data_IF_705854643950
#
_entry.id   IF_705854643950
#
_cell.length_a   1.000
_cell.length_b   1.000
_cell.length_c   1.000
_cell.angle_alpha   90.00
_cell.angle_beta   90.00
_cell.angle_gamma   90.00
#
_symmetry.space_group_name_H-M   'P 1'
#
loop_
_entity.id
_entity.type
_entity.pdbx_description
1 polymer ?
#
# COMPACT_ATOMS: atom_id res chain seq x y z
N UNK A 1 35.84 17.31 -9.09
CA UNK A 1 34.60 18.29 -9.79
C UNK A 1 33.67 17.31 -10.14
N UNK A 2 32.27 17.19 -9.75
CA UNK A 2 31.05 16.66 -10.50
C UNK A 2 30.80 17.84 -11.72
N UNK A 3 30.73 17.49 -12.99
CA UNK A 3 30.70 17.34 -13.96
C UNK A 3 29.42 18.18 -14.18
N UNK A 4 28.67 19.43 -14.50
CA UNK A 4 27.42 20.06 -14.51
C UNK A 4 27.03 19.86 -15.50
N UNK A 5 26.05 19.10 -16.13
CA UNK A 5 24.93 18.65 -17.48
C UNK A 5 24.30 19.26 -17.73
N UNK A 6 23.21 20.39 -17.20
CA UNK A 6 22.52 21.03 -17.82
C UNK A 6 22.75 22.26 -16.78
N UNK A 7 22.58 23.16 -18.00
CA UNK A 7 22.48 25.01 -17.53
C UNK A 7 20.89 25.51 -18.09
N UNK A 8 20.05 25.37 -17.04
CA UNK A 8 18.82 26.21 -16.49
C UNK A 8 18.73 27.20 -15.97
N UNK A 9 18.49 28.92 -16.60
CA UNK A 9 18.67 29.89 -16.09
C UNK A 9 19.77 30.40 -15.66
N UNK A 10 20.83 29.88 -16.14
CA UNK A 10 22.48 30.59 -15.25
C UNK A 10 22.79 30.36 -14.16
N UNK A 11 22.16 28.65 -14.04
CA UNK A 11 22.30 27.93 -12.66
C UNK A 11 22.96 26.46 -13.35
N UNK A 12 23.98 26.46 -12.25
CA UNK A 12 24.50 24.93 -12.42
C UNK A 12 24.42 24.36 -10.81
N UNK A 13 23.72 22.96 -11.82
CA UNK A 13 23.21 22.00 -10.55
C UNK A 13 23.98 20.94 -10.78
N UNK A 14 24.88 20.75 -9.49
CA UNK A 14 26.10 19.63 -9.08
C UNK A 14 24.84 17.94 -8.79
N UNK A 15 24.98 17.13 -9.79
CA UNK A 15 24.15 16.06 -9.45
C UNK A 15 23.99 15.10 -8.23
N UNK A 16 24.98 15.01 -7.36
CA UNK A 16 25.12 14.25 -6.29
C UNK A 16 25.12 15.21 -5.40
N UNK A 17 25.21 16.71 -5.11
CA UNK A 17 25.34 17.03 -3.55
C UNK A 17 24.14 17.68 -2.87
N UNK A 18 22.81 17.31 -3.85
CA UNK A 18 21.52 17.44 -3.17
C UNK A 18 20.61 16.72 -2.86
N UNK A 19 21.30 15.19 -3.46
CA UNK A 19 20.62 14.13 -3.53
C UNK A 19 20.45 14.01 -1.91
N UNK A 20 19.61 13.23 -0.90
CA UNK A 20 19.56 13.02 0.24
C UNK A 20 20.13 12.24 0.69
N UNK A 21 21.17 11.43 1.77
CA UNK A 21 21.86 10.09 1.44
C UNK A 21 21.41 9.24 2.94
N UNK A 22 20.14 10.30 4.15
CA UNK A 22 20.02 9.56 4.74
C UNK A 22 18.58 9.40 5.32
N UNK A 23 18.09 8.31 5.77
CA UNK A 23 16.60 7.69 6.08
C UNK A 23 16.13 9.00 7.15
N UNK A 24 16.70 9.69 7.66
CA UNK A 24 15.95 10.74 8.62
C UNK A 24 16.15 11.80 8.01
N UNK A 25 14.74 12.57 7.42
CA UNK A 25 14.97 14.52 6.88
C UNK A 25 15.52 15.28 8.14
N UNK A 26 16.72 16.04 7.56
CA UNK A 26 17.39 17.04 8.17
C UNK A 26 16.39 17.85 9.40
N UNK A 27 15.24 18.10 8.03
CA UNK A 27 14.43 19.47 8.70
C UNK A 27 13.27 18.84 9.63
N UNK A 28 13.10 17.21 10.07
CA UNK A 28 12.80 16.81 11.21
C UNK A 28 12.38 17.14 12.52
N UNK A 29 11.24 17.68 13.39
CA UNK A 29 11.71 18.38 14.05
C UNK A 29 12.14 17.42 15.59
N UNK A 30 12.78 18.12 16.78
CA UNK A 30 13.64 16.98 17.78
C UNK A 30 12.70 16.66 18.28
N UNK A 31 11.53 16.74 18.17
CA UNK A 31 10.28 16.28 18.95
C UNK A 31 9.53 14.97 18.55
N UNK A 32 9.83 14.97 16.85
CA UNK A 32 8.62 13.70 16.29
C UNK A 32 10.30 12.66 16.55
N UNK A 33 11.66 12.96 16.93
CA UNK A 33 12.16 11.55 16.98
C UNK A 33 11.97 10.07 17.39
N UNK A 34 10.51 10.66 18.50
CA UNK A 34 10.09 9.46 19.48
C UNK A 34 8.54 9.58 19.10
N UNK A 35 7.69 9.03 19.52
CA UNK A 35 6.46 8.44 19.39
C UNK A 35 6.02 7.56 20.08
N UNK A 36 4.96 7.19 21.39
CA UNK A 36 4.25 6.55 21.62
C UNK A 36 3.25 5.67 21.01
N UNK A 37 3.77 4.73 20.87
CA UNK A 37 2.49 3.40 20.57
C UNK A 37 1.06 3.32 21.33
N UNK A 38 0.46 2.49 20.73
CA UNK A 38 -1.23 2.38 20.96
C UNK A 38 -1.03 2.11 22.53
N UNK A 39 0.17 0.83 23.07
CA UNK A 39 0.43 0.03 24.23
C UNK A 39 1.20 0.68 25.19
N UNK A 40 1.47 2.46 24.57
CA UNK A 40 2.41 3.08 25.56
C UNK A 40 3.67 3.01 25.83
N UNK A 41 3.91 1.59 24.34
CA UNK A 41 5.49 1.61 24.23
C UNK A 41 6.23 2.76 23.54
N UNK A 42 7.68 3.17 23.76
CA UNK A 42 8.27 3.82 23.09
C UNK A 42 9.25 3.63 21.88
N UNK A 43 8.57 4.48 20.35
CA UNK A 43 8.73 3.43 19.31
C UNK A 43 10.51 4.90 18.86
N UNK A 44 11.30 4.95 18.08
CA UNK A 44 12.44 5.93 17.67
C UNK A 44 11.94 5.88 16.10
N UNK A 45 12.33 7.24 15.69
CA UNK A 45 12.19 7.20 13.91
C UNK A 45 12.98 6.86 13.30
N UNK A 46 12.90 5.83 12.50
CA UNK A 46 13.54 5.05 11.81
C UNK A 46 13.82 6.38 10.16
N UNK A 47 12.56 6.61 9.90
CA UNK A 47 12.27 7.71 8.38
C UNK A 47 11.38 8.63 8.43
N UNK A 48 12.06 9.75 8.01
CA UNK A 48 10.88 10.70 7.95
C UNK A 48 11.00 11.41 6.18
N UNK A 49 10.32 12.04 6.29
CA UNK A 49 10.20 13.00 4.50
C UNK A 49 9.31 14.34 4.92
N UNK A 50 10.17 15.31 5.42
CA UNK A 50 9.12 16.51 5.25
C UNK A 50 8.66 17.65 4.01
N UNK A 51 9.43 17.38 2.93
CA UNK A 51 8.87 17.98 1.99
C UNK A 51 9.12 19.17 1.74
N UNK A 52 10.29 19.64 2.62
CA UNK A 52 10.27 21.24 2.42
C UNK A 52 11.34 21.75 1.47
N UNK A 53 11.88 20.99 0.77
CA UNK A 53 13.03 20.88 -0.46
C UNK A 53 11.94 21.41 -1.39
N UNK A 54 11.66 22.59 -2.06
CA UNK A 54 10.61 22.77 -3.06
C UNK A 54 11.27 22.48 -4.68
N UNK A 55 10.52 22.04 -5.37
CA UNK A 55 10.54 21.65 -7.06
C UNK A 55 11.10 20.74 -6.99
N UNK A 56 10.55 19.26 -5.95
CA UNK A 56 11.17 18.07 -6.29
C UNK A 56 10.78 17.39 -7.79
N UNK A 57 11.22 16.70 -8.19
CA UNK A 57 10.50 15.96 -9.47
C UNK A 57 10.35 14.24 -9.12
N UNK A 58 9.75 13.53 -9.46
CA UNK A 58 9.13 12.21 -8.95
C UNK A 58 9.48 11.17 -9.86
N UNK A 59 10.15 11.96 -11.49
CA UNK A 59 10.66 10.58 -12.38
C UNK A 59 10.93 9.51 -12.11
N UNK A 60 11.11 8.80 -12.16
CA UNK A 60 11.99 7.04 -11.79
C UNK A 60 13.19 7.84 -11.84
N UNK A 61 14.26 7.63 -10.84
CA UNK A 61 15.15 7.72 -10.38
C UNK A 61 15.96 9.58 -10.25
N UNK A 62 14.82 10.00 -9.89
CA UNK A 62 15.24 11.77 -10.13
C UNK A 62 15.17 12.12 -8.07
N UNK A 63 14.18 10.91 -7.46
CA UNK A 63 14.29 10.99 -6.17
C UNK A 63 14.95 9.70 -5.41
N UNK A 64 15.85 9.41 -4.15
CA UNK A 64 16.28 8.58 -4.02
C UNK A 64 15.35 7.21 -3.33
N UNK A 65 14.23 7.91 -2.60
CA UNK A 65 13.09 7.13 -2.10
C UNK A 65 11.93 6.74 -2.62
N UNK A 66 11.39 8.02 -3.61
CA UNK A 66 9.84 7.90 -4.27
C UNK A 66 10.40 8.26 -5.73
N UNK A 67 9.09 7.99 -6.50
CA UNK A 67 8.45 7.80 -7.86
C UNK A 67 7.72 7.77 -7.69
N UNK A 68 7.10 8.33 -9.16
CA UNK A 68 5.65 8.43 -9.32
C UNK A 68 5.51 7.10 -10.60
N UNK A 69 4.02 6.70 -10.73
CA UNK A 69 3.74 5.78 -11.59
C UNK A 69 3.45 6.83 -12.79
N UNK A 70 3.61 6.13 -14.21
CA UNK A 70 3.40 6.55 -15.21
C UNK A 70 2.51 5.56 -15.78
N UNK A 71 1.11 5.80 -15.97
CA UNK A 71 0.11 4.72 -16.40
C UNK A 71 -1.14 5.29 -16.26
N UNK A 72 -2.01 4.27 -16.57
CA UNK A 72 -2.95 4.00 -16.94
C UNK A 72 -3.63 3.08 -15.33
N UNK A 73 -4.50 3.54 -14.63
CA UNK A 73 -4.13 2.00 -13.17
C UNK A 73 -5.54 1.00 -13.65
N UNK A 74 -5.79 0.00 -14.59
CA UNK A 74 -6.31 -0.77 -15.06
C UNK A 74 -7.12 -1.15 -13.52
N UNK A 75 -6.60 -1.45 -12.69
CA UNK A 75 -7.07 -2.41 -11.38
C UNK A 75 -8.36 -2.00 -11.05
N UNK A 76 -8.74 -0.69 -10.75
CA UNK A 76 -9.92 -0.12 -10.54
C UNK A 76 -10.49 0.75 -11.88
N UNK A 77 -9.82 0.44 -13.24
CA UNK A 77 -10.22 1.60 -13.78
C UNK A 77 -10.27 2.96 -13.57
N UNK A 78 -9.59 3.26 -13.05
CA UNK A 78 -9.26 4.77 -13.10
C UNK A 78 -9.48 6.07 -14.19
N UNK A 79 -10.44 7.29 -13.53
CA UNK A 79 -10.45 7.71 -14.65
C UNK A 79 -9.42 9.47 -15.12
N UNK A 80 -8.32 9.22 -15.16
CA UNK A 80 -7.30 9.85 -14.84
C UNK A 80 -5.79 8.49 -15.36
N UNK A 81 -5.28 9.91 -16.03
CA UNK A 81 -3.93 9.03 -16.56
C UNK A 81 -2.77 9.18 -15.16
N UNK A 82 -2.14 8.25 -14.48
CA UNK A 82 -1.33 9.11 -13.33
C UNK A 82 0.27 9.27 -14.16
N UNK A 83 0.84 10.56 -14.05
CA UNK A 83 1.55 11.24 -14.59
C UNK A 83 2.41 11.60 -13.13
N UNK A 84 4.23 11.17 -13.19
CA UNK A 84 4.79 12.34 -12.41
C UNK A 84 5.02 13.25 -12.42
N UNK A 85 4.72 14.33 -13.51
CA UNK A 85 4.75 15.22 -13.44
C UNK A 85 3.22 16.10 -13.03
N UNK A 86 2.87 15.39 -11.97
CA UNK A 86 1.24 15.97 -11.54
C UNK A 86 2.11 15.72 -9.84
N UNK A 87 2.68 15.46 -9.85
CA UNK A 87 3.79 15.23 -7.95
C UNK A 87 4.58 16.25 -8.16
N UNK A 88 4.56 17.84 -6.92
CA UNK A 88 5.53 18.31 -7.00
C UNK A 88 5.74 18.65 -5.20
N UNK A 89 6.76 19.59 -4.58
CA UNK A 89 7.12 19.86 -3.87
C UNK A 89 7.09 20.99 -3.67
N UNK A 90 6.06 21.86 -2.77
CA UNK A 90 5.59 23.21 -2.61
C UNK A 90 5.41 23.67 -1.44
N UNK A 91 5.73 24.95 -0.56
CA UNK A 91 5.43 25.52 0.73
C UNK A 91 5.35 24.53 1.48
N UNK A 92 6.02 23.64 1.69
CA UNK A 92 6.60 22.40 2.80
C UNK A 92 5.90 21.23 2.68
N UNK A 93 5.18 20.90 1.59
CA UNK A 93 4.22 19.85 1.45
C UNK A 93 4.59 18.83 -0.01
N UNK A 94 4.40 17.69 -0.13
CA UNK A 94 4.20 16.66 -1.47
C UNK A 94 3.07 17.67 -1.79
N UNK A 95 2.76 17.64 -2.78
CA UNK A 95 1.24 18.32 -3.71
C UNK A 95 1.01 17.06 -4.57
N UNK A 96 0.03 16.30 -4.81
CA UNK A 96 -0.29 15.90 -5.64
C UNK A 96 -1.75 16.40 -6.24
N UNK A 97 -1.38 16.70 -7.92
CA UNK A 97 -2.39 17.31 -8.56
C UNK A 97 -3.61 16.73 -9.26
N UNK A 98 -4.36 16.73 -9.09
CA UNK A 98 -5.46 16.39 -10.33
C UNK A 98 -6.10 17.18 -11.11
N UNK A 99 -6.44 17.40 -12.45
CA UNK A 99 -6.38 18.51 -13.00
C UNK A 99 -7.46 17.50 -14.70
N UNK A 100 -8.47 18.39 -15.04
CA UNK A 100 -8.77 17.74 -16.56
C UNK A 100 -8.02 18.79 -17.19
N UNK A 101 -7.55 17.80 -18.17
CA UNK A 101 -6.72 18.42 -19.02
C UNK A 101 -7.21 19.22 -20.19
N UNK A 102 -6.13 19.83 -20.84
CA UNK A 102 -6.74 20.94 -22.11
C UNK A 102 -6.79 19.66 -23.55
N UNK A 103 -5.59 19.08 -23.46
CA UNK A 103 -5.48 18.32 -24.65
C UNK A 103 -5.56 17.00 -24.31
N UNK A 104 -6.70 16.10 -25.28
CA UNK A 104 -6.63 14.76 -24.88
C UNK A 104 -5.38 14.35 -25.76
N UNK A 105 -5.04 14.69 -26.60
CA UNK A 105 -3.69 14.11 -27.34
C UNK A 105 -2.65 13.96 -26.95
N UNK A 106 -2.39 15.01 -25.82
CA UNK A 106 -1.25 14.85 -24.91
C UNK A 106 -1.08 14.19 -23.64
N UNK A 107 -2.75 13.89 -23.62
CA UNK A 107 -2.65 13.30 -21.65
C UNK A 107 -3.26 11.37 -22.30
N UNK A 108 -2.42 10.88 -23.16
CA UNK A 108 -2.34 9.79 -23.29
C UNK A 108 -4.32 9.01 -23.86
N UNK A 109 -4.76 10.28 -24.20
CA UNK A 109 -6.21 10.40 -24.80
C UNK A 109 -7.77 10.02 -24.00
N UNK A 110 -6.75 10.26 -22.56
CA UNK A 110 -7.41 10.54 -20.96
C UNK A 110 -7.94 11.67 -20.75
N UNK A 111 -9.20 12.01 -20.36
CA UNK A 111 -9.93 13.47 -20.08
C UNK A 111 -9.17 13.80 -18.76
N UNK A 112 -9.14 13.76 -17.87
CA UNK A 112 -7.98 13.48 -16.35
C UNK A 112 -6.66 13.03 -16.06
N UNK A 113 -5.96 14.25 -15.70
CA UNK A 113 -4.22 13.56 -15.08
C UNK A 113 -4.05 13.80 -13.67
N UNK A 114 -3.53 12.89 -13.07
CA UNK A 114 -2.97 13.26 -11.53
C UNK A 114 -1.63 12.27 -11.29
N UNK A 115 -1.51 12.29 -9.75
CA UNK A 115 -0.20 11.51 -9.39
C UNK A 115 -0.77 10.33 -8.53
N UNK A 116 0.49 9.22 -8.44
CA UNK A 116 0.19 8.56 -7.70
C UNK A 116 2.08 8.37 -7.48
N UNK A 117 2.24 8.40 -6.04
CA UNK A 117 3.56 8.40 -5.92
C UNK A 117 4.16 6.91 -5.12
N UNK A 118 5.16 6.34 -5.34
CA UNK A 118 5.17 5.31 -4.17
C UNK A 118 7.04 5.02 -3.71
N UNK A 119 7.43 4.40 -2.85
CA UNK A 119 8.62 3.96 -2.53
C UNK A 119 8.84 2.51 -3.02
N UNK A 120 8.13 1.60 -3.80
CA UNK A 120 8.02 0.49 -4.56
C UNK A 120 9.47 0.06 -4.63
N UNK A 121 10.09 -0.95 -3.91
CA UNK A 121 11.37 -1.85 -3.84
C UNK A 121 12.43 -0.31 -4.08
N UNK A 122 12.29 0.80 -3.62
CA UNK A 122 13.50 1.32 -3.09
C UNK A 122 13.35 1.84 -1.45
N UNK A 123 12.35 1.68 -0.48
CA UNK A 123 12.26 1.80 0.43
C UNK A 123 10.73 0.99 1.08
N UNK A 124 10.98 -0.43 2.09
CA UNK A 124 10.47 -0.68 2.52
C UNK A 124 10.53 -1.40 3.79
N UNK A 125 10.07 -1.71 4.41
CA UNK A 125 9.46 -1.37 6.12
C UNK A 125 9.32 -2.54 6.55
N UNK A 126 9.12 -3.13 7.74
CA UNK A 126 8.03 -4.15 8.42
C UNK A 126 8.31 -3.61 10.02
N UNK A 127 6.58 -4.10 10.39
CA UNK A 127 6.71 -3.32 11.81
C UNK A 127 6.63 -2.15 11.91
N UNK A 128 5.93 -1.48 13.26
CA UNK A 128 5.78 -0.64 13.74
C UNK A 128 4.92 0.54 13.78
N UNK A 129 5.09 2.19 13.59
CA UNK A 129 4.23 2.95 13.26
C UNK A 129 4.19 3.71 11.95
N UNK A 130 3.35 3.99 11.25
CA UNK A 130 3.35 4.24 9.96
C UNK A 130 2.48 6.02 9.94
N UNK A 131 3.17 6.93 9.95
CA UNK A 131 2.28 8.24 10.40
C UNK A 131 2.17 9.27 8.98
N UNK A 132 1.36 9.88 8.60
CA UNK A 132 1.11 10.25 7.45
C UNK A 132 0.34 11.87 8.25
N UNK A 133 0.88 13.25 7.54
CA UNK A 133 0.15 14.46 8.17
C UNK A 133 -0.16 15.07 6.14
N UNK A 134 -1.77 15.02 6.26
CA UNK A 134 -2.26 14.96 5.09
C UNK A 134 -3.36 16.40 4.92
N UNK A 135 -3.80 16.98 4.29
CA UNK A 135 -4.42 17.58 3.79
C UNK A 135 -5.27 17.53 2.65
N UNK A 136 -6.66 16.91 2.72
CA UNK A 136 -7.63 16.17 1.62
C UNK A 136 -7.81 16.74 0.25
N UNK A 137 -7.88 16.48 -0.61
CA UNK A 137 -7.99 17.21 -1.80
C UNK A 137 -9.95 17.78 -1.59
N UNK A 138 -10.30 18.90 -1.89
CA UNK A 138 -11.61 19.02 -1.85
C UNK A 138 -12.35 19.21 -2.93
N UNK A 139 -13.74 19.15 -3.11
CA UNK A 139 -14.23 19.42 -2.23
C UNK A 139 -14.55 18.42 -0.97
N UNK A 140 -14.71 18.91 -0.05
CA UNK A 140 -15.17 18.08 1.04
C UNK A 140 -16.85 17.34 1.55
N UNK A 141 -16.78 16.46 1.45
CA UNK A 141 -17.89 15.52 1.47
C UNK A 141 -18.72 15.22 0.29
N UNK A 142 -18.45 15.27 -0.84
CA UNK A 142 -18.27 15.12 -1.57
C UNK A 142 -17.98 14.40 -2.83
N UNK A 143 -19.34 13.04 -2.92
CA UNK A 143 -18.87 11.81 -3.74
C UNK A 143 -17.68 12.01 -5.27
N UNK A 144 -16.27 11.96 -4.88
CA UNK A 144 -15.74 11.76 -6.31
C UNK A 144 -14.52 11.26 -6.02
N UNK A 145 -13.57 12.13 -5.41
CA UNK A 145 -11.94 11.89 -5.26
C UNK A 145 -12.14 10.68 -4.44
N UNK A 146 -11.20 10.28 -5.14
CA UNK A 146 -10.46 8.85 -3.80
C UNK A 146 -9.45 8.98 -3.83
N UNK A 147 -8.86 10.24 -2.63
CA UNK A 147 -7.44 10.40 -1.88
C UNK A 147 -6.96 8.95 -1.17
N UNK A 148 -5.83 8.27 -1.41
CA UNK A 148 -5.58 6.97 -0.87
C UNK A 148 -3.56 7.34 -0.52
N UNK A 149 -3.51 7.17 0.88
CA UNK A 149 -2.43 6.76 2.04
C UNK A 149 -2.46 5.48 2.41
N UNK A 150 -1.81 4.97 1.80
CA UNK A 150 -1.31 2.89 1.83
C UNK A 150 -0.53 2.21 1.59
N UNK A 151 -0.40 1.29 2.16
CA UNK A 151 1.17 0.34 1.48
C UNK A 151 0.75 -1.20 1.09
N UNK A 152 1.40 -1.97 0.29
CA UNK A 152 1.40 -2.85 -0.26
C UNK A 152 2.61 -3.79 -0.53
N UNK A 153 2.56 -5.39 0.45
CA UNK A 153 3.58 -5.79 0.39
C UNK A 153 4.99 -5.62 -1.31
N UNK A 154 5.64 -5.60 -0.79
CA UNK A 154 6.93 -5.53 -2.29
C UNK A 154 6.91 -6.46 -3.25
N UNK A 155 6.27 -7.66 -3.20
CA UNK A 155 6.09 -8.53 -3.81
C UNK A 155 5.24 -8.18 -5.21
N UNK A 156 3.96 -7.17 -4.85
CA UNK A 156 3.18 -6.62 -5.57
C UNK A 156 3.43 -5.15 -6.28
N UNK A 157 3.53 -4.93 -6.99
CA UNK A 157 4.02 -3.35 -8.12
C UNK A 157 2.49 -2.83 -8.15
N UNK A 158 2.11 -1.62 -7.48
CA UNK A 158 1.14 -1.27 -7.93
C UNK A 158 0.80 -0.81 -9.11
N UNK A 159 -0.33 -0.51 -9.90
CA UNK A 159 -0.56 -0.29 -11.09
C UNK A 159 0.22 -1.78 -12.43
N UNK A 160 0.51 -2.56 -11.84
CA UNK A 160 1.48 -3.50 -12.57
C UNK A 160 0.35 -5.15 -12.13
N UNK A 161 -0.86 -5.45 -12.81
CA UNK A 161 -1.67 -6.66 -12.35
C UNK A 161 -0.69 -7.99 -12.78
N UNK A 162 -0.20 -8.38 -13.15
CA UNK A 162 0.78 -9.25 -13.40
C UNK A 162 1.21 -9.64 -12.19
N UNK A 163 2.08 -8.94 -11.44
CA UNK A 163 2.89 -8.57 -10.64
C UNK A 163 1.69 -9.45 -8.98
N UNK A 164 0.39 -8.92 -9.18
CA UNK A 164 -0.61 -8.51 -8.07
C UNK A 164 -1.51 -10.39 -8.02
N UNK A 165 -1.04 -10.87 -9.34
CA UNK A 165 -2.13 -12.15 -9.90
C UNK A 165 -1.66 -13.29 -9.05
N UNK A 166 -2.43 -13.93 -8.26
CA UNK A 166 -2.06 -14.43 -6.94
C UNK A 166 -0.96 -14.15 -6.04
N UNK A 167 -1.02 -12.46 -5.74
CA UNK A 167 -0.07 -12.27 -4.44
C UNK A 167 -0.88 -11.46 -3.49
N UNK A 168 -1.94 -10.39 -4.21
CA UNK A 168 -2.58 -9.40 -3.59
C UNK A 168 -3.99 -10.28 -3.17
N UNK A 169 -4.70 -10.39 -2.15
CA UNK A 169 -4.14 -9.70 -0.96
C UNK A 169 -3.59 -10.89 0.19
N UNK A 170 -2.89 -12.05 -0.38
CA UNK A 170 -2.14 -12.68 0.38
C UNK A 170 -1.62 -12.78 1.56
N UNK A 171 -2.04 -13.50 2.95
CA UNK A 171 -1.13 -13.04 4.14
C UNK A 171 -0.96 -14.51 4.63
N UNK A 172 -0.75 -15.66 4.03
CA UNK A 172 -0.95 -16.87 4.22
C UNK A 172 0.24 -17.58 4.94
N UNK A 173 0.45 -18.87 5.29
CA UNK A 173 1.50 -19.76 5.36
C UNK A 173 1.04 -21.31 5.46
N UNK A 174 -0.32 -21.26 5.22
CA UNK A 174 -0.37 -23.37 5.34
C UNK A 174 -0.63 -23.73 4.09
N UNK A 175 -0.58 -24.63 4.08
CA UNK A 175 -0.45 -25.41 2.69
C UNK A 175 -2.08 -26.35 2.73
N UNK A 176 -3.17 -25.65 2.39
CA UNK A 176 -4.43 -26.22 2.35
C UNK A 176 -5.74 -26.06 1.32
N UNK A 177 -6.60 -25.62 1.58
CA UNK A 177 -7.70 -25.03 0.68
C UNK A 177 -7.50 -23.45 -0.07
N UNK A 178 -6.69 -22.71 1.21
CA UNK A 178 -6.67 -21.37 1.51
C UNK A 178 -5.62 -21.06 -0.06
N UNK A 179 -4.65 -22.00 -0.69
CA UNK A 179 -3.85 -21.74 -1.78
C UNK A 179 -4.19 -22.14 -3.04
N UNK A 180 -5.49 -22.67 -2.98
CA UNK A 180 -6.06 -23.19 -4.40
C UNK A 180 -6.92 -22.46 -5.18
N UNK A 181 -7.36 -22.37 -6.22
CA UNK A 181 -8.22 -21.31 -6.85
C UNK A 181 -9.53 -21.54 -6.29
N UNK A 182 -10.19 -20.37 -6.15
CA UNK A 182 -11.42 -20.07 -5.41
C UNK A 182 -11.37 -20.55 -3.62
N UNK A 183 -10.27 -20.85 -3.31
CA UNK A 183 -10.13 -21.28 -2.06
C UNK A 183 -10.72 -22.77 -2.19
N UNK A 184 -10.93 -23.88 -3.38
CA UNK A 184 -12.05 -24.94 -3.12
C UNK A 184 -13.11 -24.67 -3.01
N UNK A 185 -13.83 -23.34 -2.85
CA UNK A 185 -14.88 -23.10 -2.93
C UNK A 185 -16.23 -22.38 -4.24
N UNK A 186 -17.03 -22.86 -4.26
CA UNK A 186 -18.05 -22.97 -5.81
C UNK A 186 -19.24 -22.14 -5.19
N UNK A 187 -19.59 -21.40 -4.20
CA UNK A 187 -20.37 -20.45 -3.52
C UNK A 187 -20.39 -18.73 -3.64
N UNK A 188 -18.58 -18.45 -4.70
CA UNK A 188 -18.86 -17.12 -5.10
C UNK A 188 -17.85 -16.56 -4.29
N UNK A 189 -17.25 -16.80 -2.89
CA UNK A 189 -16.67 -16.01 -2.11
C UNK A 189 -15.11 -15.63 -2.21
N UNK A 190 -14.60 -16.59 -3.00
CA UNK A 190 -13.28 -16.12 -3.53
C UNK A 190 -13.18 -16.43 -5.62
N UNK A 191 -12.67 -15.70 -6.05
CA UNK A 191 -12.54 -15.43 -7.50
C UNK A 191 -11.00 -15.33 -7.25
N UNK A 192 -10.36 -15.75 -6.19
CA UNK A 192 -8.52 -15.52 -6.64
C UNK A 192 -8.07 -17.09 -7.16
N UNK A 193 -7.43 -17.01 -8.15
CA UNK A 193 -6.25 -17.53 -8.63
C UNK A 193 -5.83 -18.66 -7.62
N UNK A 194 -5.16 -18.72 -6.95
CA UNK A 194 -4.97 -19.26 -5.75
C UNK A 194 -4.02 -18.66 -5.57
N UNK A 195 -3.00 -18.99 -4.11
CA UNK A 195 -1.89 -18.28 -3.57
C UNK A 195 -0.86 -18.35 -4.51
N UNK A 196 -0.02 -17.44 -5.51
CA UNK A 196 0.92 -17.99 -6.23
C UNK A 196 2.21 -18.87 -5.68
N UNK A 197 2.63 -17.86 -4.68
CA UNK A 197 3.86 -18.64 -3.69
C UNK A 197 3.56 -18.64 -2.46
N UNK A 198 3.16 -20.08 -2.51
CA UNK A 198 2.71 -21.09 -1.27
C UNK A 198 3.88 -21.85 -0.61
N UNK A 199 3.76 -21.95 0.55
CA UNK A 199 4.89 -22.43 1.72
C UNK A 199 5.38 -23.79 0.85
N UNK A 200 4.74 -24.35 0.65
CA UNK A 200 4.45 -25.65 0.24
C UNK A 200 4.87 -25.87 -1.54
N UNK A 201 5.72 -24.79 -2.08
CA UNK A 201 6.19 -24.76 -3.53
C UNK A 201 6.29 -26.15 -3.46
N UNK A 202 6.36 -26.61 -4.79
CA UNK A 202 7.11 -27.79 -5.24
C UNK A 202 8.63 -27.75 -5.20
N UNK A 203 9.57 -28.73 -4.85
CA UNK A 203 11.27 -28.87 -5.45
C UNK A 203 11.80 -28.23 -6.52
N UNK A 204 12.65 -27.02 -6.72
CA UNK A 204 12.52 -26.95 -8.12
C UNK A 204 11.49 -25.70 -8.76
N UNK A 205 10.98 -25.44 -8.22
CA UNK A 205 9.88 -24.43 -8.69
C UNK A 205 10.45 -22.77 -8.15
N UNK A 206 10.21 -22.15 -8.63
CA UNK A 206 10.54 -20.43 -8.44
C UNK A 206 9.43 -19.96 -7.08
N UNK A 207 10.66 -19.53 -6.59
CA UNK A 207 9.59 -19.21 -5.10
C UNK A 207 11.16 -17.95 -4.10
N UNK A 208 11.43 -17.20 -3.91
CA UNK A 208 12.29 -16.51 -3.06
C UNK A 208 12.68 -16.92 -1.75
N UNK A 209 11.51 -17.95 -1.00
CA UNK A 209 11.84 -18.24 0.14
C UNK A 209 11.03 -19.57 0.08
N UNK A 210 11.19 -20.73 -0.36
CA UNK A 210 10.63 -21.65 0.24
C UNK A 210 10.34 -22.21 1.23
N UNK A 211 9.64 -22.59 1.78
CA UNK A 211 9.11 -23.04 2.71
C UNK A 211 8.01 -21.66 3.77
N UNK A 212 7.89 -20.71 3.03
CA UNK A 212 6.83 -19.85 3.91
C UNK A 212 6.42 -19.49 2.68
N UNK A 213 4.85 -18.66 2.86
CA UNK A 213 4.10 -18.24 2.04
C UNK A 213 4.24 -17.04 1.95
N UNK A 214 4.10 -16.65 0.83
CA UNK A 214 4.17 -15.19 0.07
C UNK A 214 3.06 -14.60 -0.27
N UNK A 215 3.17 -12.93 -0.14
CA UNK A 215 2.27 -12.42 -1.36
C UNK A 215 2.42 -10.87 -1.29
N UNK A 216 0.75 -10.26 -1.20
CA UNK A 216 1.25 -8.94 -1.09
C UNK A 216 0.24 -8.16 -0.57
N UNK A 217 0.32 -8.28 0.52
CA UNK A 217 -1.01 -8.02 1.25
C UNK A 217 -0.83 -6.41 1.63
N UNK A 218 -2.18 -5.77 1.77
CA UNK A 218 -2.28 -4.28 1.91
C UNK A 218 -2.85 -3.53 3.31
N UNK A 219 -2.13 -2.69 3.56
CA UNK A 219 -3.03 -1.89 4.98
C UNK A 219 -3.06 -0.76 4.58
N UNK A 220 -3.77 -0.15 4.66
CA UNK A 220 -4.17 1.63 4.54
C UNK A 220 -4.56 2.15 5.26
N UNK A 221 -3.64 3.25 5.71
CA UNK A 221 -3.55 4.44 6.85
C UNK A 221 -4.77 5.35 6.32
N UNK A 222 -5.35 5.63 5.08
CA UNK A 222 -6.18 6.23 4.93
C UNK A 222 -6.30 6.27 3.60
N UNK A 223 -8.24 5.51 3.40
CA UNK A 223 -8.86 6.03 2.03
C UNK A 223 -10.16 7.25 2.27
N UNK A 224 -10.57 7.70 1.29
CA UNK A 224 -11.55 9.06 1.45
C UNK A 224 -12.46 8.98 0.70
N UNK A 225 -13.75 8.95 1.17
CA UNK A 225 -14.86 9.33 0.06
C UNK A 225 -16.03 10.34 1.60
N UNK A 226 -16.88 10.18 0.37
CA UNK A 226 -18.01 10.95 1.79
C UNK A 226 -19.40 9.80 2.22
N UNK A 227 -19.72 10.96 2.67
CA UNK A 227 -20.93 10.02 3.48
C UNK A 227 -22.30 9.96 2.72
N UNK A 228 -23.07 8.44 2.66
CA UNK A 228 -23.83 8.11 2.88
C UNK A 228 -25.72 9.12 2.88
N UNK A 229 -24.76 9.43 4.07
CA UNK A 229 -26.10 9.56 5.04
C UNK A 229 -26.29 11.27 4.89
N UNK A 230 -26.25 12.00 4.15
CA UNK A 230 -26.56 13.72 3.97
C UNK A 230 -26.02 14.06 4.83
N UNK A 231 -24.82 14.07 5.03
CA UNK A 231 -24.50 14.73 6.61
C UNK A 231 -23.18 15.76 5.67
N UNK A 232 -23.10 15.70 4.38
CA UNK A 232 -22.02 16.36 3.59
C UNK A 232 -20.80 16.43 4.71
N UNK A 233 -20.05 14.84 4.70
CA UNK A 233 -19.14 15.24 5.89
C UNK A 233 -18.29 14.21 4.78
N UNK A 234 -16.71 14.16 4.81
CA UNK A 234 -15.85 13.52 4.62
C UNK A 234 -16.17 11.96 5.01
N UNK A 235 -15.60 11.10 4.92
CA UNK A 235 -15.21 9.79 5.70
C UNK A 235 -13.74 9.13 5.12
N UNK A 236 -13.39 8.75 5.75
CA UNK A 236 -12.05 7.93 5.59
C UNK A 236 -12.66 5.93 6.26
N UNK A 237 -11.41 5.30 5.43
CA UNK A 237 -11.80 4.17 5.01
C UNK A 237 -10.48 3.57 6.65
N UNK A 238 -10.31 2.93 7.17
CA UNK A 238 -8.91 2.38 7.15
C UNK A 238 -8.82 0.82 8.02
N UNK A 239 -8.27 -0.13 6.61
CA UNK A 239 -7.98 -1.65 6.82
C UNK A 239 -6.99 -2.12 6.46
N UNK A 240 -7.12 -3.54 6.43
CA UNK A 240 -6.36 -4.34 6.14
C UNK A 240 -7.19 -5.36 4.93
N UNK A 241 -6.45 -5.73 3.98
CA UNK A 241 -6.92 -6.18 3.10
C UNK A 241 -6.11 -7.83 3.23
N UNK A 242 -7.03 -8.78 3.02
CA UNK A 242 -6.91 -9.87 3.93
C UNK A 242 -7.16 -11.39 2.33
N UNK A 243 -6.32 -12.34 2.26
CA UNK A 243 -6.65 -13.71 1.53
C UNK A 243 -6.09 -14.31 2.21
N UNK A 244 -6.41 -16.01 2.64
CA UNK A 244 -7.79 -16.50 2.46
C UNK A 244 -8.94 -15.59 3.23
N UNK A 245 -10.05 -16.17 2.56
CA UNK A 245 -11.75 -14.86 3.13
C UNK A 245 -12.01 -16.16 4.00
N UNK A 246 -12.60 -15.83 4.63
CA UNK A 246 -13.95 -15.94 5.51
C UNK A 246 -15.29 -15.87 4.80
N UNK A 247 -16.00 -16.73 5.44
CA UNK A 247 -17.53 -17.21 4.85
C UNK A 247 -18.17 -15.68 4.84
N UNK A 248 -18.82 -14.94 3.85
CA UNK A 248 -18.92 -13.46 3.80
C UNK A 248 -18.18 -12.17 4.19
N UNK A 249 -16.85 -12.79 3.88
CA UNK A 249 -15.32 -11.78 4.55
C UNK A 249 -15.86 -11.44 5.69
N UNK A 250 -16.35 -11.85 6.65
CA UNK A 250 -16.51 -11.11 7.85
C UNK A 250 -15.22 -11.61 9.01
N UNK A 251 -14.62 -10.78 9.62
CA UNK A 251 -14.02 -11.00 10.66
C UNK A 251 -14.58 -11.50 11.90
N UNK A 252 -13.72 -12.44 12.94
CA UNK A 252 -14.16 -12.26 13.77
C UNK A 252 -14.08 -11.36 14.65
N UNK A 253 -15.01 -10.97 15.03
CA UNK A 253 -15.31 -9.14 15.74
C UNK A 253 -15.08 -9.63 16.88
N UNK A 254 -14.91 -10.76 17.84
CA UNK A 254 -14.70 -10.73 19.65
C UNK A 254 -13.36 -10.17 19.21
N UNK A 255 -12.32 -10.60 18.35
CA UNK A 255 -10.93 -10.02 18.73
C UNK A 255 -10.53 -8.63 18.08
N UNK A 256 -11.62 -7.69 17.36
CA UNK A 256 -11.39 -6.42 17.20
C UNK A 256 -12.19 -5.71 18.21
N UNK A 257 -12.11 -4.24 18.00
CA UNK A 257 -12.02 -3.01 19.01
C UNK A 257 -12.14 -1.63 18.46
N UNK A 258 -13.67 -1.09 18.30
CA UNK A 258 -13.50 0.40 17.70
C UNK A 258 -13.62 1.41 19.49
N UNK A 259 -12.21 1.68 20.29
CA UNK A 259 -13.00 2.36 21.04
C UNK A 259 -13.61 4.10 20.90
N UNK A 260 -13.89 4.31 20.00
CA UNK A 260 -14.19 5.75 19.69
C UNK A 260 -15.43 5.69 18.86
N UNK A 261 -16.74 4.99 18.93
CA UNK A 261 -18.03 4.70 18.21
C UNK A 261 -18.48 6.01 17.86
N UNK A 262 -18.50 7.08 18.67
CA UNK A 262 -19.00 8.37 18.13
C UNK A 262 -18.14 9.05 16.39
N UNK A 263 -17.09 8.79 16.76
CA UNK A 263 -15.97 9.06 15.41
C UNK A 263 -16.06 7.56 14.35
N UNK A 264 -15.69 6.83 14.87
CA UNK A 264 -15.58 5.68 14.05
C UNK A 264 -16.71 4.18 14.43
N UNK A 265 -17.48 3.40 12.86
CA UNK A 265 -17.73 2.52 13.16
C UNK A 265 -16.89 1.63 12.04
N UNK A 266 -17.11 0.02 12.58
CA UNK A 266 -17.68 -1.49 11.50
C UNK A 266 -17.31 -0.93 10.12
N UNK A 267 -17.20 -1.31 9.20
CA UNK A 267 -17.22 -1.07 7.88
C UNK A 267 -18.83 -1.53 7.45
N UNK A 268 -19.45 -1.15 6.92
CA UNK A 268 -20.77 -2.22 5.81
C UNK A 268 -20.24 -3.20 5.00
N UNK A 269 -19.15 -2.51 4.52
CA UNK A 269 -18.31 -3.39 3.41
C UNK A 269 -17.25 -4.02 4.13
N UNK A 270 -17.10 -5.62 4.20
CA UNK A 270 -16.32 -6.07 4.66
C UNK A 270 -15.51 -7.18 3.40
N UNK A 271 -15.70 -6.70 2.27
CA UNK A 271 -14.98 -7.45 0.94
C UNK A 271 -15.86 -7.73 -0.22
N UNK A 272 -15.76 -8.18 -1.02
CA UNK A 272 -15.88 -9.32 -1.92
C UNK A 272 -15.39 -10.27 -2.93
N UNK A 273 -15.46 -10.54 -3.87
CA UNK A 273 -14.63 -11.87 -4.84
C UNK A 273 -13.10 -11.94 -4.48
N UNK A 274 -12.34 -10.97 -4.89
CA UNK A 274 -11.01 -10.49 -4.94
C UNK A 274 -10.43 -10.52 -3.32
N UNK A 275 -11.21 -9.70 -2.42
CA UNK A 275 -10.58 -9.51 -1.23
C UNK A 275 -12.05 -9.51 0.41
N UNK A 276 -11.01 -9.61 1.51
CA UNK A 276 -11.79 -9.53 2.55
C UNK A 276 -10.82 -8.23 3.20
N UNK A 277 -12.10 -7.54 3.59
CA UNK A 277 -11.50 -6.17 4.39
C UNK A 277 -11.90 -5.94 5.92
N UNK A 278 -10.77 -6.25 6.12
CA UNK A 278 -10.97 -5.81 7.97
C UNK A 278 -11.01 -4.29 7.96
N UNK A 279 -12.03 -3.68 8.03
CA UNK A 279 -12.00 -2.12 8.30
C UNK A 279 -13.17 -1.55 8.92
N UNK A 280 -12.65 0.14 9.30
CA UNK A 280 -13.78 1.22 9.69
C UNK A 280 -14.02 1.97 9.00
N UNK A 281 -14.97 2.54 9.07
CA UNK A 281 -15.43 3.94 8.62
C UNK A 281 -15.23 5.08 9.58
N UNK A 282 -14.24 5.73 9.19
CA UNK A 282 -14.64 7.43 10.54
C UNK A 282 -14.91 8.63 9.72
N UNK A 283 -15.87 9.18 10.20
CA UNK A 283 -16.27 10.69 9.77
C UNK A 283 -15.38 11.55 10.37
N UNK A 284 -15.47 12.56 9.12
CA UNK A 284 -13.95 13.21 9.04
C UNK A 284 -14.51 14.92 9.18
N UNK A 285 -13.69 15.72 9.71
CA UNK A 285 -14.10 17.09 9.71
C UNK A 285 -13.42 17.88 8.01
N UNK A 286 -14.88 18.52 7.66
CA UNK A 286 -14.20 18.99 6.68
C UNK A 286 -13.33 20.44 6.53
N UNK A 287 -12.63 20.52 7.39
CA UNK A 287 -11.05 21.76 7.95
C UNK A 287 -10.27 20.85 7.32
N UNK A 288 -10.28 19.53 6.94
CA UNK A 288 -9.32 19.09 7.06
C UNK A 288 -8.52 19.07 5.07
N UNK A 289 -9.54 19.46 4.64
CA UNK A 289 -9.80 19.35 2.94
C UNK A 289 -9.40 20.93 2.38
N UNK A 290 -8.30 21.28 1.24
CA UNK A 290 -8.41 22.15 0.54
C UNK A 290 -7.06 22.99 1.00
N UNK A 291 -6.13 22.62 1.82
CA UNK A 291 -4.87 23.40 2.42
C UNK A 291 -5.64 23.92 3.97
N UNK A 292 -6.73 23.57 4.18
CA UNK A 292 -7.42 24.56 5.10
C UNK A 292 -6.73 24.36 6.39
N UNK A 293 -6.54 22.28 7.05
CA UNK A 293 -5.66 21.98 7.99
C UNK A 293 -5.29 20.91 7.40
N UNK A 294 -4.39 20.66 8.33
CA UNK A 294 -3.86 18.97 8.28
C UNK A 294 -3.97 18.21 9.43
N UNK A 295 -4.48 16.49 9.12
CA UNK A 295 -4.43 15.98 9.87
C UNK A 295 -3.65 14.88 10.48
N UNK A 296 -3.25 14.55 10.84
CA UNK A 296 -2.24 12.92 10.98
C UNK A 296 -3.34 12.06 11.36
N UNK A 297 -2.92 10.97 10.37
CA UNK A 297 -3.67 9.80 10.18
C UNK A 297 -2.02 8.80 10.37
N UNK A 298 -2.28 7.74 11.43
CA UNK A 298 -1.60 6.68 11.65
C UNK A 298 -1.89 5.59 11.61
N UNK A 299 -1.51 4.13 11.54
CA UNK A 299 -1.25 3.01 12.13
C UNK A 299 -0.13 2.64 12.69
N UNK A 300 0.02 1.97 14.03
CA UNK A 300 0.83 0.60 14.26
C UNK A 300 0.43 -1.03 14.19
N UNK A 301 1.84 -1.32 13.79
CA UNK A 301 1.12 -2.79 13.64
C UNK A 301 2.39 -3.55 13.99
N UNK A 302 2.30 -4.93 14.60
CA UNK A 302 3.17 -5.92 15.04
C UNK A 302 2.78 -7.28 13.63
N UNK A 303 4.02 -7.55 12.78
CA UNK A 303 3.50 -8.35 11.95
C UNK A 303 3.59 -10.30 12.59
N UNK A 304 2.94 -10.79 12.53
CA UNK A 304 2.97 -12.42 12.20
C UNK A 304 1.44 -12.96 13.06
N UNK A 305 1.19 -13.71 13.96
CA UNK A 305 0.20 -14.52 14.05
C UNK A 305 -0.53 -14.79 15.52
N UNK A 306 -1.31 -14.99 15.82
CA UNK A 306 -2.15 -14.66 17.43
C UNK A 306 -2.02 -13.67 18.18
N UNK A 307 -2.02 -13.51 19.29
CA UNK A 307 -2.56 -12.17 20.10
C UNK A 307 -1.69 -11.25 20.26
N UNK A 308 -0.05 -11.24 19.59
CA UNK A 308 0.94 -10.65 19.91
C UNK A 308 0.70 -9.86 18.64
N UNK A 309 0.44 -10.38 17.16
CA UNK A 309 -0.01 -9.78 15.96
C UNK A 309 -0.86 -8.77 16.08
N UNK A 310 -0.85 -7.46 15.91
CA UNK A 310 -2.01 -6.68 15.61
C UNK A 310 -2.21 -5.57 14.71
N UNK A 311 -2.99 -4.68 14.48
CA UNK A 311 -2.63 -3.35 13.37
C UNK A 311 -3.95 -2.69 14.39
N UNK A 312 -3.26 -1.45 14.91
CA UNK A 312 -4.35 -0.55 15.25
C UNK A 312 -4.21 1.17 14.64
N UNK A 313 -5.77 1.45 14.47
CA UNK A 313 -5.69 2.75 13.71
C UNK A 313 -6.09 4.16 14.34
N UNK A 314 -5.32 5.60 13.84
CA UNK A 314 -5.16 6.54 14.94
C UNK A 314 -5.71 7.25 13.71
N UNK A 315 -6.31 8.26 14.18
CA UNK A 315 -6.87 10.12 13.56
C UNK A 315 -6.48 10.85 14.42
N UNK A 316 -5.26 11.41 14.34
CA UNK A 316 -5.31 12.19 15.31
C UNK A 316 -4.34 11.42 16.84
N UNK A 317 -4.96 11.58 17.79
CA UNK A 317 -4.57 11.38 18.99
C UNK A 317 -5.95 9.92 19.34
N UNK A 318 -6.61 9.79 18.35
CA UNK A 318 -8.01 8.58 18.74
C UNK A 318 -7.75 7.90 18.23
N UNK A 319 -7.54 6.78 18.89
CA UNK A 319 -7.67 4.96 18.49
C UNK A 319 -8.85 4.78 17.87
N UNK A 320 -9.10 4.38 16.48
CA UNK A 320 -10.34 4.12 15.83
C UNK A 320 -10.72 2.29 15.42
N UNK A 321 -9.62 2.20 15.36
CA UNK A 321 -10.38 0.55 15.51
C UNK A 321 -8.42 -0.30 16.16
N UNK A 322 -8.88 -1.24 16.75
CA UNK A 322 -7.50 -2.42 16.60
C UNK A 322 -8.49 -3.52 16.20
N UNK A 323 -7.60 -4.54 16.12
CA UNK A 323 -7.64 -6.26 15.59
C UNK A 323 -6.12 -7.21 15.95
N UNK A 324 -6.21 -7.88 16.69
CA UNK A 324 -5.24 -8.87 16.82
C UNK A 324 -5.38 -10.21 15.64
N UNK A 325 -4.49 -10.90 14.99
CA UNK A 325 -4.58 -11.93 14.11
C UNK A 325 -5.98 -13.10 14.24
N UNK A 326 -5.93 -13.26 15.64
CA UNK A 326 -7.13 -14.01 16.05
C UNK A 326 -8.46 -13.59 15.00
N UNK A 327 -8.33 -12.35 15.26
CA UNK A 327 -9.54 -11.66 14.18
C UNK A 327 -9.70 -12.02 12.50
N UNK A 328 -8.93 -12.76 12.32
CA UNK A 328 -8.45 -13.37 10.97
C UNK A 328 -7.81 -14.77 10.93
N UNK A 329 -8.04 -15.13 11.95
CA UNK A 329 -8.02 -17.06 12.60
C UNK A 329 -8.77 -17.63 11.72
N UNK A 330 -8.43 -19.26 12.06
CA UNK A 330 -8.85 -20.29 11.23
C UNK A 330 -9.96 -20.31 11.25
N UNK A 331 -10.57 -20.56 9.54
CA UNK A 331 -12.02 -20.62 9.32
C UNK A 331 -12.52 -21.70 8.65
N UNK A 332 -13.73 -22.94 8.94
CA UNK A 332 -13.81 -23.64 8.02
C UNK A 332 -12.64 -25.02 7.64
N UNK A 333 -12.63 -24.26 5.75
CA UNK A 333 -11.61 -25.28 5.59
C UNK A 333 -9.63 -24.32 5.35
N UNK A 334 -9.66 -22.85 5.47
CA UNK A 334 -8.49 -22.33 5.84
C UNK A 334 -7.75 -22.03 7.24
N UNK A 335 -6.64 -22.10 7.40
CA UNK A 335 -5.89 -21.95 8.59
C UNK A 335 -6.02 -20.71 8.87
N UNK A 336 -4.08 -20.12 9.67
CA UNK A 336 -4.73 -18.65 10.27
C UNK A 336 -3.91 -18.24 9.13
N UNK A 337 -4.54 -16.67 9.23
CA UNK A 337 -4.08 -15.73 8.34
C UNK A 337 -3.15 -14.48 9.08
N UNK A 338 -2.47 -14.33 8.72
CA UNK A 338 -1.23 -13.10 9.36
C UNK A 338 -1.44 -11.72 9.62
N UNK A 339 -1.19 -11.10 10.35
CA UNK A 339 -0.73 -9.54 10.55
C UNK A 339 0.37 -9.94 9.40
N UNK A 340 0.36 -8.65 8.57
CA UNK A 340 1.64 -9.19 7.05
C UNK A 340 2.95 -8.38 7.41
N UNK A 341 3.45 -9.63 7.01
CA UNK A 341 4.98 -10.17 7.13
C UNK A 341 6.20 -9.75 6.15
N UNK A 342 5.49 -9.37 4.93
CA UNK A 342 6.20 -9.11 3.56
C UNK A 342 6.72 -7.53 4.29
N UNK A 343 7.97 -7.20 3.38
CA UNK A 343 8.08 -5.73 3.79
C UNK A 343 6.57 -4.32 2.89
N UNK A 344 6.52 -4.26 3.81
CA UNK A 344 5.66 -2.59 2.75
C UNK A 344 6.18 -2.19 2.28
N UNK A 345 5.62 -1.33 1.19
CA UNK A 345 6.11 0.05 0.48
C UNK A 345 4.95 0.79 0.12
N UNK A 346 5.43 2.03 0.55
CA UNK A 346 4.15 3.16 0.81
C UNK A 346 3.43 3.50 -0.85
N UNK A 347 2.61 3.41 -0.88
CA UNK A 347 1.42 4.57 -1.90
C UNK A 347 0.99 5.98 -1.31
N UNK A 348 0.88 7.06 -2.03
CA UNK A 348 0.41 7.98 -2.23
C UNK A 348 -0.07 8.26 -3.08
N UNK A 349 -1.93 8.14 -3.62
CA UNK A 349 -2.54 8.61 -4.61
C UNK A 349 -3.91 9.90 -4.72
N UNK A 350 -3.94 10.76 -5.33
CA UNK A 350 -5.69 11.01 -5.94
C UNK A 350 -5.34 10.39 -7.07
N UNK A 351 -6.61 9.41 -6.74
CA UNK A 351 -7.57 9.32 -7.60
C UNK A 351 -8.79 8.84 -7.85
N UNK A 352 -9.77 8.44 -8.57
CA UNK A 352 -11.13 8.36 -8.56
C UNK A 352 -11.45 7.66 -9.96
N UNK A 353 -12.63 6.92 -9.58
CA UNK A 353 -13.16 6.06 -10.57
C UNK A 353 -14.66 5.77 -10.02
N UNK A 354 -15.99 5.62 -11.20
CA UNK A 354 -17.06 4.73 -11.13
C UNK A 354 -17.27 3.69 -10.53
N UNK A 355 -16.03 2.81 -10.34
CA UNK A 355 -15.98 1.47 -9.44
C UNK A 355 -15.81 1.35 -8.27
N UNK A 356 -15.43 2.80 -8.06
CA UNK A 356 -15.62 3.20 -6.24
C UNK A 356 -16.88 3.56 -5.41
N UNK A 357 -17.13 4.72 -6.47
CA UNK A 357 -18.25 6.00 -5.98
C UNK A 357 -18.87 5.99 -7.48
N UNK A 358 -20.50 6.52 -7.30
CA UNK A 358 -20.99 7.60 -8.38
C UNK A 358 -20.72 8.39 -8.38
N UNK A 359 -19.82 9.42 -9.03
CA UNK A 359 -18.70 10.55 -9.42
C UNK A 359 -20.18 11.57 -9.46
N UNK A 360 -20.57 12.73 -8.26
CA UNK A 360 -21.24 13.89 -8.04
C UNK A 360 -20.30 14.98 -8.65
N UNK A 361 -20.25 14.68 -10.44
CA UNK A 361 -19.91 15.62 -11.98
C UNK A 361 -20.21 17.09 -11.08
N UNK A 362 -21.44 17.50 -10.67
CA UNK A 362 -22.19 19.03 -10.96
C UNK A 362 -21.44 19.22 -9.53
N UNK A 363 -21.07 18.98 -8.28
CA UNK A 363 -20.72 19.43 -7.07
C UNK A 363 -18.96 19.62 -6.92
N UNK A 364 -17.96 18.75 -8.45
CA UNK A 364 -16.60 18.45 -8.09
C UNK A 364 -16.04 19.69 -8.66
N UNK A 365 -14.50 20.12 -8.43
CA UNK A 365 -14.33 21.01 -9.29
C UNK A 365 -12.85 20.72 -9.64
N UNK A 366 -12.31 21.76 -10.57
CA UNK A 366 -11.03 20.86 -11.01
C UNK A 366 -10.24 22.66 -11.48
N UNK A 367 -8.93 22.47 -11.01
CA UNK A 367 -7.99 21.44 -10.50
C UNK A 367 -8.30 21.45 -8.91
N UNK A 368 -7.88 20.38 -8.79
CA UNK A 368 -7.74 20.12 -7.16
C UNK A 368 -6.50 19.49 -6.63
N UNK A 369 -5.88 19.82 -5.26
CA UNK A 369 -4.63 19.18 -4.66
C UNK A 369 -5.05 18.16 -3.49
N UNK A 370 -4.35 17.18 -3.19
CA UNK A 370 -3.89 16.94 -1.64
C UNK A 370 -2.18 16.64 -1.09
N UNK A 371 -2.43 17.41 -0.61
CA UNK A 371 -1.17 18.08 0.32
C UNK A 371 -0.71 17.23 1.22
N UNK A 372 0.24 16.58 1.29
CA UNK A 372 1.04 15.89 1.95
C UNK A 372 2.40 16.91 3.46
N UNK A 373 1.70 16.66 4.35
CA UNK A 373 2.97 17.74 4.79
C UNK A 373 4.20 16.57 5.28
N UNK A 374 3.99 15.94 6.37
CA UNK A 374 4.89 14.80 6.16
C UNK A 374 4.56 12.87 6.03
N UNK A 375 5.56 12.57 5.69
CA UNK A 375 5.41 10.99 6.04
C UNK A 375 6.70 10.24 7.20
N UNK A 376 6.23 9.71 8.13
CA UNK A 376 7.31 9.13 9.35
C UNK A 376 7.07 8.03 9.63
N UNK A 377 7.88 7.43 9.91
CA UNK A 377 8.18 5.69 10.51
C UNK A 377 8.90 5.34 11.83
N UNK A 378 8.11 4.85 12.29
CA UNK A 378 9.20 4.49 13.70
C UNK A 378 8.88 3.08 13.99
N UNK A 379 9.78 2.60 14.66
CA UNK A 379 10.17 1.25 15.17
C UNK A 379 10.60 1.25 16.62
N UNK A 380 10.14 0.05 17.27
CA UNK A 380 11.03 -0.09 18.40
C UNK A 380 12.67 -0.45 18.49
N UNK A 381 13.15 0.24 19.58
CA UNK A 381 14.59 0.26 19.54
C UNK A 381 15.04 -1.12 19.54
N UNK A 382 16.10 -1.04 18.52
CA UNK A 382 16.68 -2.72 18.44
C UNK A 382 15.92 -3.43 17.40
N UNK A 383 14.99 -3.18 17.09
CA UNK A 383 13.74 -3.70 15.95
C UNK A 383 13.60 -3.15 14.65
N UNK A 384 14.75 -2.06 14.05
CA UNK A 384 14.61 -1.43 13.20
C UNK A 384 15.01 -2.12 11.98
N UNK A 385 13.65 -2.07 11.07
CA UNK A 385 13.78 -3.07 9.95
C UNK A 385 13.17 -1.86 8.60
N UNK A 386 14.12 -1.05 8.14
CA UNK A 386 14.06 -0.31 6.72
C UNK A 386 14.79 -1.08 5.62
N UNK A 387 14.13 -2.24 4.82
CA UNK A 387 14.74 -2.60 3.81
C UNK A 387 13.83 -3.68 3.24
N UNK A 388 13.70 -3.57 1.83
CA UNK A 388 13.49 -4.84 0.65
C UNK A 388 13.46 -6.12 0.56
N UNK A 389 14.49 -6.21 1.49
CA UNK A 389 14.96 -7.45 2.26
C UNK A 389 15.15 -8.29 3.51
N UNK A 390 14.32 -7.89 4.35
CA UNK A 390 13.98 -8.38 5.37
C UNK A 390 14.43 -10.02 6.01
N UNK A 391 15.50 -10.67 6.38
CA UNK A 391 15.66 -11.40 6.82
C UNK A 391 14.66 -12.64 6.28
N UNK A 392 14.70 -13.72 5.68
CA UNK A 392 13.78 -15.11 5.45
C UNK A 392 12.60 -14.32 4.51
N UNK A 393 12.12 -12.89 4.37
CA UNK A 393 10.71 -12.10 3.61
C UNK A 393 12.11 -11.59 2.49
N UNK A 394 12.80 -12.06 2.00
CA UNK A 394 13.62 -11.46 0.50
C UNK A 394 13.04 -10.82 -0.54
N UNK A 395 12.99 -9.97 -1.06
CA UNK A 395 11.67 -9.65 -2.49
C UNK A 395 12.86 -9.11 -3.91
N UNK A 396 14.11 -8.58 -3.39
CA UNK A 396 14.95 -7.80 -4.26
C UNK A 396 15.12 -8.82 -5.63
N UNK A 397 15.36 -9.99 -5.15
CA UNK A 397 16.23 -10.69 -6.46
C UNK A 397 14.99 -11.43 -7.36
N UNK A 398 13.83 -11.61 -6.71
CA UNK A 398 12.67 -12.22 -7.18
C UNK A 398 11.96 -11.28 -8.26
N UNK A 399 11.98 -9.81 -7.64
CA UNK A 399 11.75 -8.69 -8.51
C UNK A 399 12.48 -8.97 -9.32
N UNK A 400 13.76 -8.55 -9.45
CA UNK A 400 14.82 -8.57 -10.66
C UNK A 400 14.68 -9.53 -11.75
N UNK A 401 14.40 -10.75 -11.44
CA UNK A 401 14.46 -12.12 -11.97
C UNK A 401 13.35 -12.07 -12.31
N UNK A 402 12.25 -11.31 -12.74
CA UNK A 402 11.26 -11.29 -13.42
C UNK A 402 10.54 -9.75 -13.91
N UNK A 403 11.48 -9.13 -15.05
CA UNK A 403 11.36 -7.66 -15.39
C UNK A 403 10.22 -7.58 -16.34
N UNK A 404 9.90 -8.44 -17.12
CA UNK A 404 8.44 -8.47 -17.75
C UNK A 404 7.52 -8.07 -17.44
N UNK A 405 7.19 -8.67 -15.83
CA UNK A 405 6.05 -8.60 -15.14
C UNK A 405 5.45 -7.28 -14.25
N UNK A 406 7.22 -7.30 -14.10
CA UNK A 406 7.17 -5.44 -12.98
C UNK A 406 7.26 -4.35 -13.98
N UNK A 407 7.55 -4.51 -15.22
CA UNK A 407 8.13 -3.15 -15.98
C UNK A 407 6.95 -2.94 -17.34
N UNK A 408 6.28 -3.85 -17.17
CA UNK A 408 5.05 -3.51 -18.59
C UNK A 408 3.46 -3.64 -17.63
N UNK A 409 2.78 -3.08 -17.72
CA UNK A 409 1.43 -2.53 -17.16
C UNK A 409 0.55 -3.15 -17.91
N UNK A 410 0.97 -3.20 -19.01
CA UNK A 410 -0.21 -4.65 -19.94
C UNK A 410 -0.04 -5.71 -19.79
N UNK A 411 0.54 -6.05 -19.06
CA UNK A 411 0.40 -7.51 -18.70
C UNK A 411 -0.84 -7.57 -17.37
N UNK A 412 -1.84 -8.80 -17.52
CA UNK A 412 -3.01 -8.49 -16.48
C UNK A 412 -2.42 -9.44 -15.67
N UNK A 413 -2.14 -11.07 -16.40
CA UNK A 413 -1.70 -12.33 -15.65
C UNK A 413 -0.31 -12.57 -15.29
N UNK A 414 0.22 -13.40 -14.64
CA UNK A 414 1.43 -13.84 -14.58
C UNK A 414 1.91 -14.90 -15.53
N UNK A 415 1.20 -15.40 -16.74
CA UNK A 415 1.22 -16.21 -17.69
C UNK A 415 1.67 -15.52 -18.72
N UNK A 416 0.95 -14.02 -18.71
CA UNK A 416 1.47 -12.83 -20.20
C UNK A 416 2.18 -12.19 -19.88
N UNK A 417 3.26 -11.96 -19.11
CA UNK A 417 4.33 -11.92 -18.89
C UNK A 417 5.55 -12.79 -19.00
N UNK A 418 4.90 -14.02 -19.48
CA UNK A 418 5.58 -15.62 -20.01
C UNK A 418 6.19 -16.46 -18.78
N UNK A 419 5.69 -16.33 -17.56
CA UNK A 419 6.21 -17.03 -16.51
C UNK A 419 5.10 -18.52 -16.25
N UNK A 420 5.58 -19.19 -16.18
CA UNK A 420 4.38 -20.47 -15.71
C UNK A 420 4.40 -20.30 -14.49
N UNK A 421 2.97 -20.43 -14.35
CA UNK A 421 2.49 -20.36 -12.52
C UNK A 421 2.97 -21.80 -11.55
N UNK A 422 4.01 -21.34 -10.42
CA UNK A 422 4.80 -22.37 -9.87
C UNK A 422 3.77 -23.64 -9.33
N UNK A 423 4.06 -24.59 -8.80
CA UNK A 423 3.66 -25.81 -8.64
C UNK A 423 3.19 -25.99 -7.34
N UNK A 424 2.65 -26.72 -6.24
CA UNK A 424 2.57 -26.99 -5.06
C UNK A 424 2.33 -28.35 -4.87
N UNK A 425 2.77 -28.51 -3.35
CA UNK A 425 2.56 -30.20 -3.16
C UNK A 425 0.97 -30.45 -2.94
N UNK A 426 0.38 -29.72 -2.76
CA UNK A 426 -0.96 -30.04 -2.63
C UNK A 426 -1.98 -30.21 -3.72
N UNK A 427 -1.84 -29.72 -4.90
CA UNK A 427 -2.30 -29.75 -6.01
C UNK A 427 -1.41 -30.33 -7.03
N UNK A 428 -0.40 -30.77 -7.01
CA UNK A 428 0.63 -31.48 -8.08
C UNK A 428 1.57 -33.03 -7.63
N UNK A 429 1.09 -33.37 -6.66
CA UNK A 429 1.37 -34.34 -6.01
C UNK A 429 3.50 -34.93 -5.75
N UNK A 430 3.63 -33.39 -5.60
CA UNK A 430 5.46 -33.29 -5.82
C UNK A 430 5.96 -33.74 -4.36
N UNK A 431 6.78 -32.71 -4.01
CA UNK A 431 7.99 -32.72 -2.62
C UNK A 431 7.83 -31.24 -2.54
N UNK A 432 7.46 -30.52 -1.14
CA UNK A 432 7.93 -29.44 -1.13
C UNK A 432 9.41 -29.45 -1.00
N UNK A 433 10.02 -27.66 -1.87
CA UNK A 433 11.16 -27.12 -1.22
C UNK A 433 11.56 -26.87 0.07
N UNK A 434 12.80 -26.90 0.51
CA UNK A 434 13.17 -26.42 1.47
C UNK A 434 13.94 -24.89 1.03
N UNK A 435 14.42 -23.97 2.56
CA UNK A 435 15.30 -22.85 2.15
C UNK A 435 16.64 -23.17 1.77
N UNK A 436 17.30 -25.07 2.45
CA UNK A 436 18.46 -25.26 1.90
C UNK A 436 18.82 -25.61 0.55
N UNK A 437 17.68 -25.74 -0.28
CA UNK A 437 17.34 -26.97 -1.30
C UNK A 437 18.13 -25.82 -2.52
N UNK A 438 18.70 -24.58 -2.58
CA UNK A 438 19.13 -24.42 -3.31
C UNK A 438 20.53 -24.09 -3.85
N UNK A 439 21.50 -25.29 -2.78
CA UNK A 439 22.54 -25.87 -2.94
C UNK A 439 23.29 -26.31 -3.89
N UNK A 440 23.72 -25.65 -5.03
CA UNK A 440 24.80 -26.20 -6.04
C UNK A 440 24.25 -26.83 -6.79
N UNK A 441 23.94 -26.35 -8.16
CA UNK A 441 23.60 -26.97 -9.46
C UNK A 441 25.29 -26.69 -10.32
N UNK A 442 26.52 -27.01 -10.01
CA UNK A 442 27.37 -26.97 -10.53
C UNK A 442 28.36 -28.31 -10.15
N UNK A 443 28.19 -29.04 -11.20
CA UNK A 443 29.21 -30.30 -10.98
C UNK A 443 29.55 -30.78 -12.22
#
# INVERSE_FOLDING_TARGET
>A
VPESWAQVNNKTYSHLQNVRTGLIDPDTPGSAKTKKGINGDEYKLVFSDEFNEKNRTFYEGDDPYFYGFDGWYGATMDLEWYDPDALNTGNGTLQIHLDKVQDVEHNHNMEYRSGMMHSWNHLCFKGGIFEVSVSLPGPAGIHGWWPGVWTMGNLGRPGYLATTDGMWPYTYNDCDAGITPNQSMTDGVSYLPGQRLPSCSCEGEEHPTPGKGRGAPEIDIIEVSADWGGMNAGVATQSFQVAPFDIWWYPNYEFMQTPSYEFSMVNTYTGGPFQQAVSTTSMLSNDWYDGKQFQKYWFEYVPGEGEDAYIAWVIGDIEMMRFDARAIGPNGNVGQRMIAEEPMSLIMNLGFSENWVAVDWDNLYWPTDMYIDYVRWYQKEGEEMVTCDPPGYETTEYIRNHPAAYNNANYTHWEDAGYSWPKNTLMNGCSAGTENGNGNGNS
#
